data_IF_304083593047
#
_entry.id   IF_304083593047
#
_cell.length_a   1.000
_cell.length_b   1.000
_cell.length_c   1.000
_cell.angle_alpha   90.00
_cell.angle_beta   90.00
_cell.angle_gamma   90.00
#
_symmetry.space_group_name_H-M   'P 1'
#
loop_
_entity.id
_entity.type
_entity.pdbx_description
1 polymer ?
#
# COMPACT_ATOMS: atom_id res chain seq x y z
N UNK A 1 22.50 -77.49 -3.23
CA UNK A 1 21.56 -77.47 -2.46
C UNK A 1 22.22 -76.31 -1.10
N UNK A 2 21.70 -74.90 -1.57
CA UNK A 2 21.94 -73.78 -0.26
C UNK A 2 20.93 -73.02 -0.73
N UNK A 3 19.83 -72.16 0.40
CA UNK A 3 18.72 -71.52 0.41
C UNK A 3 19.46 -70.28 0.75
N UNK A 4 19.54 -69.14 -0.11
CA UNK A 4 19.02 -68.03 0.51
C UNK A 4 18.00 -67.24 1.30
N UNK A 5 17.63 -66.90 2.12
CA UNK A 5 16.81 -66.24 3.29
C UNK A 5 16.68 -64.90 2.76
N UNK A 6 15.81 -64.57 1.79
CA UNK A 6 15.78 -62.85 1.80
C UNK A 6 15.14 -62.33 2.69
N UNK A 7 15.80 -61.26 3.28
CA UNK A 7 15.65 -60.29 4.13
C UNK A 7 14.60 -58.85 3.35
N UNK A 8 13.21 -59.19 4.30
CA UNK A 8 12.44 -58.32 3.47
C UNK A 8 12.61 -56.57 4.05
N UNK A 9 13.23 -55.58 3.36
CA UNK A 9 13.35 -53.98 4.09
C UNK A 9 11.74 -53.57 3.78
N UNK A 10 11.30 -53.77 5.48
CA UNK A 10 10.26 -52.93 5.49
C UNK A 10 10.58 -51.35 5.40
N UNK A 11 10.22 -50.92 4.11
CA UNK A 11 9.60 -49.31 3.91
C UNK A 11 8.78 -48.83 5.25
N UNK A 12 9.56 -48.39 6.04
CA UNK A 12 8.42 -47.08 7.04
C UNK A 12 7.63 -46.37 5.73
N UNK A 13 7.00 -45.98 6.09
CA UNK A 13 5.73 -44.55 5.35
C UNK A 13 6.35 -43.44 6.18
N UNK A 14 7.25 -42.37 5.30
CA UNK A 14 7.75 -41.04 5.45
C UNK A 14 6.25 -40.49 5.76
N UNK A 15 5.94 -40.44 7.10
CA UNK A 15 5.06 -39.16 7.66
C UNK A 15 5.85 -38.12 6.66
N UNK A 16 4.68 -37.65 5.71
CA UNK A 16 4.86 -36.35 5.04
C UNK A 16 3.67 -35.46 6.11
N UNK A 17 4.42 -35.11 7.05
CA UNK A 17 3.70 -34.09 7.76
C UNK A 17 3.62 -32.68 7.17
N UNK A 18 2.60 -32.40 6.23
CA UNK A 18 1.83 -31.23 5.48
C UNK A 18 1.67 -29.87 6.56
N UNK A 19 3.03 -29.21 5.98
CA UNK A 19 3.26 -28.04 6.85
C UNK A 19 1.80 -27.16 6.63
N UNK A 20 1.28 -27.24 8.10
CA UNK A 20 -0.19 -25.99 8.21
C UNK A 20 0.49 -24.48 8.24
N UNK A 21 -0.19 -23.92 7.04
CA UNK A 21 0.21 -22.38 7.30
C UNK A 21 -0.58 -21.67 7.98
N UNK A 22 -0.29 -21.01 9.15
CA UNK A 22 -1.07 -19.95 10.36
C UNK A 22 -1.94 -19.16 9.27
N UNK A 23 -2.78 -18.90 9.64
CA UNK A 23 -4.20 -18.39 9.50
C UNK A 23 -4.15 -17.25 10.02
N UNK A 24 -3.65 -15.41 9.62
CA UNK A 24 -4.16 -14.35 10.35
C UNK A 24 -5.06 -13.98 10.60
N UNK A 25 -5.66 -13.67 11.27
CA UNK A 25 -6.95 -12.60 11.35
C UNK A 25 -6.93 -11.39 11.15
N UNK A 26 -7.25 -10.84 10.09
CA UNK A 26 -6.62 -9.41 9.66
C UNK A 26 -7.23 -8.60 10.93
N UNK A 27 -8.38 -8.41 10.88
CA UNK A 27 -9.06 -7.79 12.26
C UNK A 27 -7.96 -7.88 13.64
N UNK A 28 -7.54 -8.69 14.41
CA UNK A 28 -6.66 -8.80 14.74
C UNK A 28 -5.06 -8.28 14.68
N UNK A 29 -4.65 -8.51 13.81
CA UNK A 29 -3.13 -8.27 12.72
C UNK A 29 -3.66 -6.05 12.87
N UNK A 30 -4.50 -6.25 12.21
CA UNK A 30 -4.69 -4.84 12.24
C UNK A 30 -4.48 -3.67 13.65
N UNK A 31 -5.53 -4.42 14.91
CA UNK A 31 -5.31 -3.84 15.67
C UNK A 31 -4.32 -4.09 16.79
N UNK A 32 -2.97 -5.13 16.60
CA UNK A 32 -1.77 -5.04 16.75
C UNK A 32 -1.24 -3.76 16.67
N UNK A 33 -1.75 -3.59 14.97
CA UNK A 33 -0.45 -2.72 14.18
C UNK A 33 -0.75 -1.19 14.84
N UNK A 34 -1.95 -1.03 14.45
CA UNK A 34 -2.56 0.29 15.21
C UNK A 34 -2.28 0.24 16.91
N UNK A 35 -1.86 -0.30 17.96
CA UNK A 35 -2.20 -0.24 19.13
C UNK A 35 -0.89 -0.74 19.81
N UNK A 36 0.04 -1.24 18.85
CA UNK A 36 1.56 -2.04 19.68
C UNK A 36 2.44 -1.54 18.78
N UNK A 37 2.42 -1.47 17.67
CA UNK A 37 3.94 -1.00 16.72
C UNK A 37 4.52 -0.02 16.87
N UNK A 38 3.41 0.91 17.04
CA UNK A 38 4.25 2.27 17.01
C UNK A 38 3.47 3.07 18.46
N UNK A 39 4.83 3.53 18.91
CA UNK A 39 4.97 4.04 20.11
C UNK A 39 4.58 5.93 19.98
N UNK A 40 4.72 6.52 19.14
CA UNK A 40 4.76 7.62 19.08
C UNK A 40 3.42 7.39 17.67
N UNK A 41 2.48 8.98 17.99
CA UNK A 41 1.28 9.04 17.36
C UNK A 41 1.85 9.83 15.90
N UNK A 42 2.34 10.35 16.48
CA UNK A 42 3.31 11.51 14.91
C UNK A 42 3.49 10.87 13.95
N UNK A 43 3.96 9.59 14.00
CA UNK A 43 4.59 8.65 13.01
C UNK A 43 3.58 8.91 11.85
N UNK A 44 2.37 8.81 12.04
CA UNK A 44 1.42 8.62 11.13
C UNK A 44 1.35 9.82 9.88
N UNK A 45 1.80 10.75 10.11
CA UNK A 45 2.02 12.04 9.51
C UNK A 45 3.67 12.04 8.36
N UNK A 46 4.56 11.47 9.49
CA UNK A 46 5.86 10.87 8.43
C UNK A 46 5.39 9.89 7.23
N UNK A 47 4.36 9.09 7.89
CA UNK A 47 4.17 7.45 6.85
C UNK A 47 3.08 8.26 5.97
N UNK A 48 2.37 8.93 5.67
CA UNK A 48 1.27 9.57 5.08
C UNK A 48 2.18 10.68 3.54
N UNK A 49 3.01 11.85 4.67
CA UNK A 49 3.77 12.57 3.65
C UNK A 49 4.89 11.55 2.66
N UNK A 50 5.45 10.29 3.12
CA UNK A 50 6.58 9.78 2.24
C UNK A 50 5.48 8.96 1.65
N UNK A 51 4.52 8.33 2.00
CA UNK A 51 3.62 7.66 0.36
C UNK A 51 3.10 9.22 -0.79
N UNK A 52 2.31 10.24 -0.06
CA UNK A 52 2.66 10.87 -1.06
C UNK A 52 3.64 11.65 -1.84
N UNK A 53 5.00 11.95 -1.71
CA UNK A 53 6.09 12.13 -1.69
C UNK A 53 6.51 10.63 -2.73
N UNK A 54 6.69 9.56 -2.53
CA UNK A 54 6.66 8.50 -3.52
C UNK A 54 5.88 8.14 -4.49
N UNK A 55 4.90 9.25 -4.22
CA UNK A 55 3.21 8.84 -5.69
C UNK A 55 4.04 9.97 -6.68
N UNK A 56 4.61 11.34 -5.84
CA UNK A 56 5.21 12.14 -7.06
C UNK A 56 6.20 11.50 -7.63
N UNK A 57 7.30 11.10 -7.16
CA UNK A 57 8.33 10.70 -7.78
C UNK A 57 8.06 9.49 -8.86
N UNK A 58 6.65 8.58 -8.37
CA UNK A 58 6.52 7.16 -9.69
C UNK A 58 5.96 8.09 -10.82
N UNK A 59 5.40 9.40 -10.54
CA UNK A 59 4.74 10.05 -11.68
C UNK A 59 5.52 10.88 -12.75
N UNK A 60 6.77 11.38 -11.90
CA UNK A 60 7.84 12.14 -12.30
C UNK A 60 8.57 11.52 -13.11
N UNK A 61 8.94 9.90 -12.87
CA UNK A 61 9.57 8.76 -13.48
C UNK A 61 9.08 8.27 -14.68
N UNK A 62 7.74 8.22 -14.24
CA UNK A 62 6.61 7.86 -15.81
C UNK A 62 6.82 8.75 -16.82
N UNK A 63 6.40 9.90 -16.10
CA UNK A 63 6.61 10.49 -16.86
C UNK A 63 7.77 10.94 -18.13
N UNK A 64 8.92 10.28 -17.46
CA UNK A 64 10.61 10.37 -18.38
C UNK A 64 10.22 10.01 -19.17
N UNK A 65 9.71 8.33 -18.77
CA UNK A 65 9.80 7.46 -19.78
C UNK A 65 8.49 7.13 -21.00
N UNK A 66 7.58 8.09 -20.90
CA UNK A 66 6.89 8.18 -21.78
C UNK A 66 6.72 9.68 -22.73
N UNK A 67 8.36 10.72 -22.52
CA UNK A 67 8.51 11.34 -23.30
C UNK A 67 7.41 12.59 -23.00
N UNK A 68 6.64 12.63 -21.87
CA UNK A 68 5.61 13.84 -21.73
C UNK A 68 6.53 14.54 -21.30
N UNK A 69 6.67 16.03 -21.92
CA UNK A 69 7.24 16.95 -21.01
C UNK A 69 6.69 17.84 -20.75
N UNK A 70 5.15 17.53 -19.98
CA UNK A 70 3.95 18.78 -19.85
C UNK A 70 4.22 18.72 -18.30
N UNK A 71 4.78 17.47 -18.07
CA UNK A 71 4.84 17.18 -16.17
C UNK A 71 6.49 17.89 -15.92
N UNK A 72 6.15 18.77 -15.05
CA UNK A 72 7.77 19.18 -14.35
C UNK A 72 7.45 19.22 -12.95
N UNK A 73 8.58 19.34 -12.18
CA UNK A 73 8.49 19.09 -10.96
C UNK A 73 8.31 20.27 -9.91
N UNK A 74 8.25 21.37 -10.24
CA UNK A 74 8.08 22.52 -9.69
C UNK A 74 6.06 22.42 -9.68
N UNK A 75 5.53 21.44 -10.49
CA UNK A 75 4.08 21.53 -10.37
C UNK A 75 3.65 20.64 -9.14
N UNK A 76 4.61 19.95 -8.85
CA UNK A 76 4.46 18.63 -7.72
C UNK A 76 4.12 19.67 -5.83
N UNK A 77 3.05 18.92 -5.69
CA UNK A 77 2.95 19.66 -4.33
C UNK A 77 2.46 18.38 -3.32
N UNK A 78 2.30 18.48 -1.98
CA UNK A 78 1.59 18.02 -1.02
C UNK A 78 1.18 19.00 -0.22
N UNK A 79 -0.10 18.59 -0.14
CA UNK A 79 -0.67 20.28 1.03
C UNK A 79 -1.23 19.31 2.37
N UNK A 80 -1.29 19.76 3.32
CA UNK A 80 -1.73 19.14 4.48
C UNK A 80 -2.77 20.92 5.21
N UNK A 81 -3.64 20.37 4.84
CA UNK A 81 -5.22 21.09 6.01
C UNK A 81 -5.78 20.34 6.52
N UNK A 82 -5.26 21.39 8.13
CA UNK A 82 -5.98 21.00 9.15
C UNK A 82 -7.37 21.59 9.21
N UNK A 83 -8.54 21.12 9.53
CA UNK A 83 -9.99 22.01 9.75
C UNK A 83 -10.36 21.45 11.42
N UNK A 84 -10.25 22.59 12.09
CA UNK A 84 -10.83 22.47 13.68
C UNK A 84 -12.29 22.22 13.82
N UNK A 85 -12.98 22.57 12.86
CA UNK A 85 -14.72 23.07 13.33
C UNK A 85 -14.81 20.85 12.69
N UNK A 86 -14.05 20.65 11.60
CA UNK A 86 -14.86 19.58 11.44
C UNK A 86 -14.28 18.54 11.79
N UNK A 87 -12.88 18.38 12.45
CA UNK A 87 -11.96 18.05 13.51
C UNK A 87 -11.10 16.72 12.64
N UNK A 88 -11.00 17.32 10.93
CA UNK A 88 -10.23 16.68 10.06
C UNK A 88 -8.86 17.09 9.51
N UNK A 89 -8.22 16.46 8.97
CA UNK A 89 -7.01 16.58 8.49
C UNK A 89 -6.94 15.89 7.00
N UNK A 90 -6.70 16.83 6.24
CA UNK A 90 -6.59 16.65 4.68
C UNK A 90 -5.26 16.36 4.52
N UNK A 91 -4.59 15.73 4.01
CA UNK A 91 -3.48 15.39 2.78
C UNK A 91 -3.47 14.73 1.30
N UNK A 92 -3.29 16.16 0.82
CA UNK A 92 -2.94 15.77 -0.80
C UNK A 92 -1.89 16.16 -1.50
N UNK A 93 -1.87 15.27 -2.37
CA UNK A 93 -1.01 14.90 -3.48
C UNK A 93 -1.61 15.04 -5.20
N UNK A 94 -0.26 15.69 -5.78
CA UNK A 94 -1.14 15.75 -7.20
C UNK A 94 -0.24 14.67 -7.98
N UNK A 95 0.34 12.98 -7.22
CA UNK A 95 1.07 12.32 -7.98
C UNK A 95 0.33 11.10 -9.04
N UNK A 96 0.92 10.01 -9.06
CA UNK A 96 0.23 9.26 -9.75
C UNK A 96 -0.75 8.51 -9.57
N UNK A 97 -1.50 8.72 -8.53
CA UNK A 97 -2.54 7.99 -7.82
C UNK A 97 -2.69 7.03 -8.00
N UNK A 98 -4.01 6.49 -8.09
CA UNK A 98 -4.39 4.75 -7.80
C UNK A 98 -5.76 4.74 -8.75
N UNK A 99 -6.01 3.74 -9.78
CA UNK A 99 -7.27 2.85 -9.68
C UNK A 99 -7.84 2.29 -9.05
N UNK A 100 -9.09 1.83 -9.22
CA UNK A 100 -10.02 1.36 -8.40
C UNK A 100 -9.30 0.09 -7.91
N UNK A 101 -8.49 -1.13 -8.50
CA UNK A 101 -7.95 -2.69 -7.91
C UNK A 101 -6.70 -1.97 -7.55
N UNK A 102 -5.87 -1.04 -7.79
CA UNK A 102 -4.86 -0.73 -6.80
C UNK A 102 -5.34 0.05 -5.62
N UNK A 103 -6.52 0.79 -5.17
CA UNK A 103 -6.91 1.03 -4.27
C UNK A 103 -7.22 0.13 -3.57
N UNK A 104 -8.07 -0.60 -3.46
CA UNK A 104 -8.18 -2.61 -3.24
C UNK A 104 -7.05 -3.10 -3.12
N UNK A 105 -6.06 -3.37 -4.10
CA UNK A 105 -4.72 -3.84 -3.48
C UNK A 105 -4.07 -3.35 -2.57
N UNK A 106 -3.42 -2.10 -2.62
CA UNK A 106 -2.98 -1.06 -1.96
C UNK A 106 -3.25 -0.68 -0.57
N UNK A 107 -4.81 -0.58 -0.70
CA UNK A 107 -5.56 -0.01 0.70
C UNK A 107 -5.92 -1.15 1.55
N UNK A 108 -6.63 -2.36 0.46
CA UNK A 108 -7.54 -3.32 1.56
C UNK A 108 -6.66 -4.40 1.64
N UNK A 109 -5.38 -4.54 0.99
CA UNK A 109 -4.68 -5.85 1.51
C UNK A 109 -3.20 -5.85 2.71
N UNK A 110 -3.24 -6.13 3.88
CA UNK A 110 -2.96 -5.78 5.06
C UNK A 110 -1.33 -6.04 4.42
N UNK A 111 -0.22 -5.17 5.05
CA UNK A 111 1.28 -5.62 4.92
C UNK A 111 1.09 -5.82 3.02
N UNK A 112 0.85 -5.18 2.18
CA UNK A 112 1.18 -5.00 0.80
C UNK A 112 1.92 -3.85 0.21
N UNK A 113 2.80 -3.75 0.12
CA UNK A 113 3.18 -2.55 -0.64
C UNK A 113 3.49 -2.19 -2.07
N UNK A 114 2.50 -1.25 -2.58
CA UNK A 114 2.49 -0.61 -4.31
C UNK A 114 3.80 -0.34 -4.63
N UNK A 115 4.70 0.19 -3.79
CA UNK A 115 5.81 0.60 -4.18
C UNK A 115 6.89 -0.67 -4.48
N UNK A 116 6.95 -2.04 -3.83
CA UNK A 116 7.57 -2.81 -3.93
C UNK A 116 7.16 -3.76 -5.80
N UNK A 117 5.91 -3.36 -5.61
CA UNK A 117 5.24 -3.98 -7.41
C UNK A 117 5.98 -3.00 -8.10
N UNK A 118 6.03 -1.84 -8.06
CA UNK A 118 6.51 -1.06 -8.86
C UNK A 118 8.44 -1.52 -9.20
N UNK A 119 8.90 -1.88 -7.91
CA UNK A 119 10.07 -1.82 -8.26
C UNK A 119 10.32 -3.44 -9.49
N UNK A 120 9.21 -4.27 -8.98
CA UNK A 120 9.72 -5.81 -9.96
C UNK A 120 9.11 -5.46 -11.16
N UNK A 121 8.11 -4.45 -11.60
CA UNK A 121 7.66 -4.58 -13.05
C UNK A 121 8.64 -3.54 -13.87
N UNK A 122 9.44 -2.68 -12.92
CA UNK A 122 10.62 -2.19 -13.67
C UNK A 122 12.09 -3.02 -14.05
N UNK A 123 12.16 -3.62 -13.42
CA UNK A 123 13.10 -5.04 -13.36
C UNK A 123 13.61 -5.67 -14.43
N UNK A 124 11.88 -6.04 -15.28
CA UNK A 124 12.25 -6.88 -16.05
C UNK A 124 11.93 -6.11 -17.50
N UNK A 125 12.38 -4.71 -17.49
CA UNK A 125 12.63 -3.90 -19.02
C UNK A 125 13.80 -3.30 -19.04
N UNK A 126 14.50 -2.71 -17.92
CA UNK A 126 16.42 -2.37 -17.86
C UNK A 126 16.49 -2.42 -16.46
N UNK A 127 18.02 -3.49 -16.52
CA UNK A 127 18.79 -3.70 -15.27
C UNK A 127 19.96 -2.64 -14.74
N UNK A 128 20.03 -1.38 -15.52
CA UNK A 128 20.42 -0.63 -15.55
C UNK A 128 20.10 1.13 -14.82
N UNK A 129 19.17 1.02 -14.39
CA UNK A 129 18.33 2.03 -14.23
C UNK A 129 17.71 2.16 -12.92
N UNK A 130 17.28 0.64 -12.49
CA UNK A 130 16.51 0.41 -11.38
C UNK A 130 17.15 0.49 -9.93
N UNK A 131 18.55 0.68 -10.15
CA UNK A 131 19.14 1.60 -8.81
C UNK A 131 18.60 3.00 -8.19
N UNK A 132 18.40 3.63 -9.10
CA UNK A 132 17.80 5.56 -8.40
C UNK A 132 16.60 5.47 -7.79
N UNK A 133 15.93 4.54 -7.94
CA UNK A 133 14.63 5.04 -6.83
C UNK A 133 14.15 4.99 -5.40
N UNK A 134 15.10 5.53 -4.93
CA UNK A 134 14.60 5.37 -2.74
C UNK A 134 13.47 5.63 -2.73
N UNK A 135 12.47 4.38 -2.09
CA UNK A 135 11.19 4.50 -2.00
C UNK A 135 11.06 4.01 -0.40
N UNK A 136 10.36 4.77 -0.15
CA UNK A 136 10.74 5.09 1.86
C UNK A 136 9.52 3.87 2.04
N UNK A 137 8.39 3.63 1.95
CA UNK A 137 7.42 2.96 1.63
C UNK A 137 7.07 1.85 1.84
N UNK A 138 8.89 0.52 2.28
CA UNK A 138 8.86 -0.61 2.28
C UNK A 138 7.84 -1.57 2.53
N UNK A 139 7.45 -1.08 3.76
CA UNK A 139 6.55 -2.45 4.47
C UNK A 139 5.05 -2.37 4.16
N UNK A 140 4.27 -1.40 3.54
CA UNK A 140 2.70 -1.39 2.69
C UNK A 140 1.93 -1.35 4.11
N UNK A 141 2.18 -1.06 5.73
CA UNK A 141 1.81 -0.93 6.94
C UNK A 141 2.06 0.65 6.89
N UNK A 142 2.41 0.99 6.76
CA UNK A 142 2.40 2.73 7.39
C UNK A 142 1.19 3.64 7.20
N UNK A 143 0.25 3.35 6.00
CA UNK A 143 -0.74 3.95 5.88
C UNK A 143 -1.84 3.89 6.89
N UNK A 144 -1.77 2.51 7.60
CA UNK A 144 -2.69 2.09 8.66
C UNK A 144 -2.35 3.17 10.17
N UNK A 145 -0.79 3.48 10.53
CA UNK A 145 -0.98 4.78 11.39
C UNK A 145 -1.99 5.54 11.33
N UNK A 146 -2.69 5.80 10.03
CA UNK A 146 -3.58 6.82 10.33
C UNK A 146 -4.97 6.35 11.21
N UNK A 147 -4.79 4.83 11.28
CA UNK A 147 -6.12 4.80 12.40
C UNK A 147 -5.59 4.78 14.15
N UNK A 148 -4.49 5.20 14.22
CA UNK A 148 -3.63 5.51 15.46
C UNK A 148 -4.61 7.15 15.79
N UNK A 149 -4.51 7.78 14.70
CA UNK A 149 -5.52 8.94 15.23
C UNK A 149 -6.80 9.77 14.78
N UNK A 150 -7.59 8.89 14.02
CA UNK A 150 -8.61 8.53 13.08
C UNK A 150 -9.43 7.79 13.34
N UNK A 151 -10.78 7.51 13.20
CA UNK A 151 -11.77 6.97 13.21
C UNK A 151 -12.14 6.45 12.20
N UNK A 152 -12.33 7.49 10.91
CA UNK A 152 -12.70 7.01 9.63
C UNK A 152 -11.90 7.75 8.90
N UNK A 153 -11.09 6.96 7.65
CA UNK A 153 -10.13 7.06 7.06
C UNK A 153 -10.94 7.50 5.91
N UNK A 154 -11.50 8.42 4.61
CA UNK A 154 -11.50 8.35 2.90
C UNK A 154 -10.28 9.13 2.36
N UNK A 155 -10.19 8.13 1.45
CA UNK A 155 -9.12 8.11 0.92
C UNK A 155 -9.76 8.27 -0.75
N UNK A 156 -9.50 9.91 -1.61
CA UNK A 156 -9.97 10.09 -3.03
C UNK A 156 -8.74 10.08 -3.42
N UNK A 157 -8.92 9.21 -5.04
CA UNK A 157 -8.06 9.21 -5.85
C UNK A 157 -8.05 8.82 -7.21
N UNK A 158 -7.43 9.46 -7.83
CA UNK A 158 -7.51 9.33 -9.41
C UNK A 158 -5.94 9.30 -9.85
N UNK A 159 -6.02 7.65 -10.58
CA UNK A 159 -4.70 7.45 -11.61
C UNK A 159 -4.48 8.44 -12.35
N UNK A 160 -3.31 8.97 -12.97
CA UNK A 160 -2.65 9.61 -14.12
C UNK A 160 -3.36 8.53 -15.31
N UNK A 161 -3.76 9.69 -16.10
CA UNK A 161 -4.35 9.01 -18.00
C UNK A 161 -5.81 8.35 -17.35
N UNK A 162 -6.17 8.52 -16.24
CA UNK A 162 -7.72 7.82 -15.87
C UNK A 162 -8.72 8.72 -16.39
N UNK A 163 -9.66 8.74 -16.56
CA UNK A 163 -11.25 9.33 -16.41
C UNK A 163 -11.86 9.38 -15.02
N UNK A 164 -11.54 8.30 -14.41
CA UNK A 164 -12.83 7.82 -13.21
C UNK A 164 -11.65 7.94 -11.78
N UNK A 165 -12.44 8.54 -11.12
CA UNK A 165 -12.04 8.73 -9.46
C UNK A 165 -12.95 7.94 -8.70
N UNK A 166 -12.32 7.47 -8.06
CA UNK A 166 -12.61 6.52 -6.72
C UNK A 166 -12.01 6.79 -5.28
N UNK A 167 -13.05 6.64 -4.69
CA UNK A 167 -13.16 7.00 -3.11
C UNK A 167 -13.31 5.75 -2.27
N UNK A 168 -11.89 5.37 -1.20
CA UNK A 168 -12.02 3.94 -0.36
C UNK A 168 -12.36 4.65 0.81
N UNK A 169 -13.16 4.19 1.93
CA UNK A 169 -13.48 4.94 3.08
C UNK A 169 -13.65 3.73 3.97
N UNK A 170 -12.80 3.81 5.30
CA UNK A 170 -12.57 2.60 6.19
C UNK A 170 -12.79 3.39 7.42
N UNK A 171 -13.53 2.63 8.56
CA UNK A 171 -13.57 2.98 10.24
C UNK A 171 -12.40 2.04 10.87
N UNK A 172 -11.35 1.20 9.68
CA UNK A 172 -10.36 0.38 10.30
C UNK A 172 -10.57 -1.13 10.30
N UNK A 173 -11.04 -1.68 11.46
CA UNK A 173 -10.45 -3.44 11.40
C UNK A 173 -12.15 -3.95 10.92
N UNK A 174 -13.25 -3.00 10.46
CA UNK A 174 -14.58 -3.62 9.99
C UNK A 174 -14.56 -3.38 8.27
N UNK A 175 -13.85 -3.50 8.22
CA UNK A 175 -13.37 -3.67 6.62
C UNK A 175 -13.47 -1.82 5.78
N UNK A 176 -13.67 -1.88 4.79
CA UNK A 176 -13.39 -1.14 3.78
C UNK A 176 -14.64 -0.90 2.30
N UNK A 177 -15.43 -0.08 1.94
CA UNK A 177 -15.98 0.41 1.26
C UNK A 177 -14.88 0.93 -0.39
N UNK A 178 -15.14 1.07 -1.56
CA UNK A 178 -15.19 2.15 -3.05
C UNK A 178 -16.06 2.12 -3.88
N UNK A 179 -16.49 3.80 -3.77
CA UNK A 179 -17.19 3.91 -4.24
C UNK A 179 -16.77 4.90 -5.72
N UNK A 180 -17.54 4.98 -7.12
CA UNK A 180 -17.06 5.77 -7.59
C UNK A 180 -17.44 7.69 -6.93
N UNK A 181 -16.25 8.29 -7.58
CA UNK A 181 -16.14 9.59 -7.60
C UNK A 181 -16.33 10.75 -8.32
N UNK A 182 -16.37 11.50 -8.15
CA UNK A 182 -16.69 12.81 -9.21
C UNK A 182 -15.28 14.06 -9.34
N UNK A 183 -14.39 13.21 -7.93
CA UNK A 183 -13.45 14.40 -8.32
C UNK A 183 -12.82 14.49 -9.72
N UNK A 184 -12.02 15.97 -10.38
CA UNK A 184 -11.59 16.25 -11.26
C UNK A 184 -10.75 15.90 -11.14
N UNK A 185 -9.47 16.11 -9.88
CA UNK A 185 -8.15 15.95 -9.88
C UNK A 185 -7.42 14.90 -10.17
N UNK A 186 -6.04 14.91 -10.41
CA UNK A 186 -4.95 13.87 -10.25
C UNK A 186 -4.53 13.38 -9.25
N UNK A 187 -3.79 12.54 -8.80
CA UNK A 187 -2.87 11.89 -7.58
C UNK A 187 -3.92 11.69 -6.33
N UNK A 188 -3.54 11.85 -5.16
CA UNK A 188 -4.61 11.51 -4.04
C UNK A 188 -4.92 12.21 -3.11
N UNK A 189 -6.01 12.22 -2.67
CA UNK A 189 -6.55 13.06 -1.99
C UNK A 189 -7.12 12.20 -0.24
N UNK A 190 -6.30 12.39 1.20
CA UNK A 190 -6.76 11.52 2.21
C UNK A 190 -7.18 12.64 3.27
N UNK A 191 -8.46 11.89 3.79
CA UNK A 191 -9.02 12.77 4.57
C UNK A 191 -9.18 12.19 6.32
N UNK A 192 -8.91 12.25 7.37
CA UNK A 192 -8.98 11.84 8.56
C UNK A 192 -9.69 12.52 9.52
N UNK A 193 -10.62 11.47 9.84
CA UNK A 193 -11.62 12.21 11.06
C UNK A 193 -10.77 12.00 11.81
N UNK A 194 -10.78 13.05 13.07
CA UNK A 194 -9.91 12.98 13.88
C UNK A 194 -10.69 12.60 15.46
N UNK A 195 -10.00 11.62 16.15
CA UNK A 195 -10.61 11.23 17.23
C UNK A 195 -10.55 12.18 18.66
#
# INVERSE_FOLDING_TARGET
MKTCKGRAIVCSPSDNMAKKQFKAESKKLLDLMINSIYTHKEIFLRELVSNASDALDKLYYRSLESGDTGIKRNDFFISIEPDKDLRTLTIRDNGIGMTKDELELNLGTIARSGSQTFKTEDTAHDAKNASKIDIIGQFGVGFYSAFMVSDLVTVTSKAYGSEQAYTWTSSGADGYTITQSSWSGTGTEIVLHLK
#
